data_IF_002327954365
#
_entry.id   IF_002327954365
#
_cell.length_a   1.000
_cell.length_b   1.000
_cell.length_c   1.000
_cell.angle_alpha   90.00
_cell.angle_beta   90.00
_cell.angle_gamma   90.00
#
_symmetry.space_group_name_H-M   'P 1'
#
loop_
_entity.id
_entity.type
_entity.pdbx_description
1 polymer ?
#
# COMPACT_ATOMS: atom_id res chain seq x y z
N UNK A 1 -18.90 -35.99 -18.30
CA UNK A 1 -20.33 -35.91 -16.77
C UNK A 1 -20.60 -36.58 -15.99
N UNK A 2 -20.77 -35.60 -14.95
CA UNK A 2 -20.78 -36.39 -13.82
C UNK A 2 -22.31 -37.36 -13.53
N UNK A 3 -22.29 -38.59 -13.78
CA UNK A 3 -23.12 -39.61 -13.49
C UNK A 3 -23.58 -39.42 -11.79
N UNK A 4 -25.06 -38.74 -11.87
CA UNK A 4 -25.49 -39.03 -10.46
C UNK A 4 -26.35 -40.52 -10.34
N UNK A 5 -26.09 -41.04 -9.08
CA UNK A 5 -26.91 -42.39 -9.11
C UNK A 5 -28.14 -41.98 -8.76
N UNK A 6 -28.87 -40.98 -8.64
CA UNK A 6 -30.36 -40.59 -8.77
C UNK A 6 -30.28 -39.89 -7.37
N UNK A 7 -29.31 -39.43 -6.72
CA UNK A 7 -29.13 -38.45 -5.51
C UNK A 7 -29.61 -37.25 -5.53
N UNK A 8 -29.30 -36.82 -6.95
CA UNK A 8 -29.31 -35.02 -6.83
C UNK A 8 -31.03 -34.85 -7.10
N UNK A 9 -30.96 -33.30 -5.93
CA UNK A 9 -32.26 -32.39 -6.10
C UNK A 9 -32.31 -31.93 -7.33
N UNK A 10 -33.32 -32.30 -8.37
CA UNK A 10 -33.73 -32.13 -9.19
C UNK A 10 -34.22 -30.50 -9.26
N UNK A 11 -33.68 -29.38 -10.36
CA UNK A 11 -34.12 -28.11 -9.97
C UNK A 11 -35.23 -27.85 -10.55
N UNK A 12 -36.13 -28.43 -10.42
CA UNK A 12 -38.07 -28.35 -10.98
C UNK A 12 -38.13 -28.97 -9.65
N UNK A 13 -37.89 -29.68 -8.65
CA UNK A 13 -38.48 -29.89 -7.54
C UNK A 13 -38.46 -28.90 -6.57
N UNK A 14 -37.03 -27.77 -6.62
CA UNK A 14 -37.24 -26.86 -5.95
C UNK A 14 -37.77 -25.69 -6.26
N UNK A 15 -38.28 -25.64 -7.71
CA UNK A 15 -39.00 -24.36 -8.55
C UNK A 15 -40.36 -25.00 -7.91
N UNK A 16 -40.61 -26.43 -8.58
CA UNK A 16 -42.21 -26.62 -7.99
C UNK A 16 -42.55 -27.24 -6.75
N UNK A 17 -41.57 -27.23 -5.49
CA UNK A 17 -41.42 -27.91 -4.35
C UNK A 17 -41.77 -29.47 -4.82
N UNK A 18 -41.53 -30.10 -3.46
CA UNK A 18 -42.07 -31.79 -3.74
C UNK A 18 -41.85 -32.18 -2.00
N UNK A 19 -42.89 -33.08 -1.99
CA UNK A 19 -42.86 -33.82 -0.27
C UNK A 19 -41.57 -34.75 -0.51
N UNK A 20 -41.68 -34.79 1.02
CA UNK A 20 -40.28 -35.71 1.08
C UNK A 20 -40.85 -37.23 0.82
N UNK A 21 -42.10 -37.51 0.58
CA UNK A 21 -42.25 -38.76 -0.33
C UNK A 21 -42.15 -39.07 -1.27
N UNK A 22 -42.59 -37.78 -1.89
CA UNK A 22 -41.98 -37.74 -3.45
C UNK A 22 -40.24 -37.97 -3.34
N UNK A 23 -39.65 -37.30 -2.88
CA UNK A 23 -38.15 -36.94 -2.77
C UNK A 23 -37.53 -38.56 -2.48
N UNK A 24 -38.21 -39.29 -1.76
CA UNK A 24 -38.01 -41.11 -1.08
C UNK A 24 -38.27 -41.66 -2.39
N UNK A 25 -39.64 -41.52 -3.51
CA UNK A 25 -39.84 -42.27 -4.03
C UNK A 25 -38.76 -42.40 -5.43
N UNK A 26 -38.53 -40.92 -5.35
CA UNK A 26 -37.19 -40.36 -6.58
C UNK A 26 -36.05 -41.37 -6.63
N UNK A 27 -35.67 -41.45 -5.24
CA UNK A 27 -34.51 -42.41 -5.02
C UNK A 27 -34.62 -43.85 -5.18
N UNK A 28 -35.91 -44.27 -4.68
CA UNK A 28 -36.09 -45.64 -4.85
C UNK A 28 -36.07 -45.71 -6.29
N UNK A 29 -36.55 -45.13 -7.50
CA UNK A 29 -36.36 -44.96 -8.75
C UNK A 29 -34.99 -44.75 -9.33
N UNK A 30 -34.06 -44.56 -8.59
CA UNK A 30 -32.80 -44.02 -8.67
C UNK A 30 -31.72 -45.44 -9.25
N UNK A 31 -30.47 -45.35 -9.52
CA UNK A 31 -29.57 -46.49 -9.12
C UNK A 31 -28.35 -46.64 -8.33
N UNK A 32 -29.25 -46.45 -6.77
CA UNK A 32 -28.44 -46.46 -5.67
C UNK A 32 -28.57 -47.46 -5.04
N UNK A 33 -27.50 -48.09 -4.03
CA UNK A 33 -27.26 -49.64 -3.39
C UNK A 33 -28.45 -49.61 -2.41
N UNK A 34 -28.83 -50.24 -2.23
CA UNK A 34 -29.90 -50.36 -1.21
C UNK A 34 -29.79 -50.24 0.25
N UNK A 35 -28.30 -49.95 0.59
CA UNK A 35 -27.65 -49.70 2.13
C UNK A 35 -27.17 -47.92 1.69
N UNK A 36 -27.43 -47.89 0.59
CA UNK A 36 -26.84 -46.12 0.42
C UNK A 36 -28.52 -45.27 0.63
N UNK A 37 -29.23 -45.89 -0.03
CA UNK A 37 -30.67 -45.47 -0.02
C UNK A 37 -31.21 -45.26 1.42
N UNK A 38 -31.24 -46.45 2.48
CA UNK A 38 -31.38 -46.16 3.93
C UNK A 38 -30.39 -44.56 4.71
N UNK A 39 -29.53 -44.64 3.92
CA UNK A 39 -28.57 -43.62 5.02
C UNK A 39 -29.13 -42.09 3.63
N UNK A 40 -29.77 -41.91 2.79
CA UNK A 40 -29.96 -40.91 1.88
C UNK A 40 -31.29 -40.58 2.30
N UNK A 41 -32.07 -41.16 2.68
CA UNK A 41 -33.51 -41.06 2.99
C UNK A 41 -33.37 -40.68 4.56
N UNK A 42 -32.55 -41.07 5.36
CA UNK A 42 -32.43 -40.27 6.56
C UNK A 42 -31.55 -39.02 6.13
N UNK A 43 -30.35 -38.95 5.57
CA UNK A 43 -30.60 -37.41 5.22
C UNK A 43 -31.16 -36.55 5.02
N UNK A 44 -32.05 -36.87 3.72
CA UNK A 44 -33.52 -36.16 3.04
C UNK A 44 -34.82 -35.84 4.19
N UNK A 45 -34.88 -36.75 5.09
CA UNK A 45 -35.77 -36.38 6.26
C UNK A 45 -35.36 -35.72 7.50
N UNK A 46 -33.90 -35.37 7.41
CA UNK A 46 -33.38 -34.51 8.20
C UNK A 46 -32.81 -32.92 7.77
N UNK A 47 -32.66 -33.31 6.32
CA UNK A 47 -32.48 -31.74 6.05
C UNK A 47 -33.72 -31.40 4.97
N UNK A 48 -34.92 -32.12 4.48
CA UNK A 48 -35.92 -31.40 4.18
C UNK A 48 -37.21 -32.51 5.18
N UNK A 49 -37.23 -32.23 6.30
CA UNK A 49 -38.68 -33.50 7.07
C UNK A 49 -39.19 -32.66 6.77
N UNK A 50 -40.10 -31.76 5.43
CA UNK A 50 -41.08 -31.36 5.10
C UNK A 50 -41.31 -31.50 3.73
N UNK A 51 -40.60 -31.88 3.07
CA UNK A 51 -39.85 -31.60 1.84
C UNK A 51 -39.47 -30.55 1.24
N UNK A 52 -39.17 -30.29 0.33
CA UNK A 52 -38.96 -29.02 -0.25
C UNK A 52 -39.75 -27.97 -0.65
N UNK A 53 -39.83 -26.74 -0.23
CA UNK A 53 -40.59 -26.02 -0.13
C UNK A 53 -40.54 -25.26 -2.00
N UNK A 54 -41.76 -24.78 -2.51
CA UNK A 54 -42.16 -24.06 -3.95
C UNK A 54 -41.54 -22.93 -3.93
N UNK A 55 -40.76 -22.39 -4.41
CA UNK A 55 -39.44 -21.36 -4.21
C UNK A 55 -39.22 -20.37 -5.62
N UNK A 56 -40.00 -21.48 -6.62
CA UNK A 56 -40.16 -20.54 -7.55
C UNK A 56 -39.04 -20.56 -8.92
N UNK A 57 -38.81 -20.31 -10.40
CA UNK A 57 -37.52 -20.50 -10.98
C UNK A 57 -36.44 -19.08 -10.72
N UNK A 58 -37.09 -17.91 -10.12
CA UNK A 58 -36.59 -16.92 -10.02
C UNK A 58 -35.78 -16.72 -8.37
N UNK A 59 -36.48 -17.46 -7.77
CA UNK A 59 -35.56 -17.71 -6.29
C UNK A 59 -34.47 -18.83 -6.40
N UNK A 60 -34.51 -19.58 -7.24
CA UNK A 60 -33.42 -20.55 -7.52
C UNK A 60 -32.36 -19.50 -8.08
N UNK A 61 -32.73 -19.02 -9.28
CA UNK A 61 -31.67 -18.28 -10.07
C UNK A 61 -30.71 -17.20 -9.25
N UNK A 62 -31.55 -16.54 -8.50
CA UNK A 62 -31.11 -15.41 -7.20
C UNK A 62 -29.84 -16.66 -6.59
N UNK A 63 -30.60 -17.34 -5.82
CA UNK A 63 -29.70 -18.11 -4.76
C UNK A 63 -28.10 -18.47 -5.79
N UNK A 64 -28.66 -19.24 -7.17
CA UNK A 64 -27.07 -19.68 -7.81
C UNK A 64 -26.32 -18.36 -8.47
N UNK A 65 -26.69 -17.56 -8.47
CA UNK A 65 -26.26 -15.95 -8.90
C UNK A 65 -25.28 -15.51 -7.79
N UNK A 66 -26.13 -15.67 -6.30
CA UNK A 66 -25.14 -15.47 -5.33
C UNK A 66 -24.34 -16.38 -4.81
N UNK A 67 -24.14 -17.38 -5.05
CA UNK A 67 -22.93 -18.59 -4.80
C UNK A 67 -21.94 -18.22 -5.90
N UNK A 68 -22.80 -18.02 -6.86
CA UNK A 68 -21.12 -17.65 -8.06
C UNK A 68 -20.50 -16.28 -7.55
N UNK A 69 -21.70 -15.39 -7.01
CA UNK A 69 -20.63 -13.84 -6.69
C UNK A 69 -19.99 -14.29 -5.86
N UNK A 70 -20.16 -14.84 -4.86
CA UNK A 70 -19.04 -15.33 -3.59
C UNK A 70 -17.69 -15.91 -3.78
N UNK A 71 -17.80 -16.84 -4.79
CA UNK A 71 -16.44 -17.05 -5.56
C UNK A 71 -15.65 -16.37 -5.87
N UNK A 72 -15.99 -15.06 -6.66
CA UNK A 72 -15.26 -13.72 -7.69
C UNK A 72 -14.55 -13.04 -6.86
N UNK A 73 -15.15 -12.72 -5.23
CA UNK A 73 -14.19 -12.05 -4.30
C UNK A 73 -12.76 -12.75 -4.61
N UNK A 74 -11.67 -11.53 -5.18
CA UNK A 74 -10.28 -11.99 -4.97
C UNK A 74 -9.89 -10.72 -4.01
N UNK A 75 -9.43 -10.63 -2.59
CA UNK A 75 -9.31 -9.98 -1.51
C UNK A 75 -8.37 -9.08 -2.28
N UNK A 76 -6.57 -9.56 -2.96
CA UNK A 76 -6.20 -8.97 -3.73
C UNK A 76 -6.45 -8.07 -4.43
N UNK A 77 -7.22 -8.43 -5.55
CA UNK A 77 -7.11 -7.40 -6.35
C UNK A 77 -7.88 -6.33 -5.89
N UNK A 78 -8.87 -6.59 -5.03
CA UNK A 78 -10.09 -5.68 -4.74
C UNK A 78 -9.14 -4.40 -3.53
N UNK A 79 -8.09 -4.85 -2.83
CA UNK A 79 -7.17 -4.02 -2.35
C UNK A 79 -6.17 -3.08 -3.19
N UNK A 80 -5.92 -4.05 -4.08
CA UNK A 80 -4.99 -3.81 -5.19
C UNK A 80 -5.91 -2.57 -6.34
N UNK A 81 -7.39 -2.41 -6.70
CA UNK A 81 -8.00 -1.46 -7.37
C UNK A 81 -8.31 -0.40 -6.48
N UNK A 82 -8.53 -0.55 -5.22
CA UNK A 82 -9.20 0.36 -4.19
C UNK A 82 -8.32 0.95 -3.44
N UNK A 83 -6.56 0.26 -3.56
CA UNK A 83 -5.06 1.17 -3.72
C UNK A 83 -4.98 2.54 -4.99
N UNK A 84 -5.48 2.11 -6.02
CA UNK A 84 -5.51 2.61 -7.33
C UNK A 84 -6.50 3.53 -7.74
N UNK A 85 -7.61 3.46 -6.98
CA UNK A 85 -8.62 4.66 -7.02
C UNK A 85 -8.38 5.50 -6.05
N UNK A 86 -8.02 4.85 -4.97
CA UNK A 86 -7.86 6.37 -4.03
C UNK A 86 -6.59 7.28 -4.71
N UNK A 87 -5.47 6.47 -5.45
CA UNK A 87 -4.22 7.04 -6.10
C UNK A 87 -4.84 8.00 -6.98
N UNK A 88 -5.33 7.88 -7.45
CA UNK A 88 -5.86 8.80 -8.67
C UNK A 88 -7.21 9.62 -7.92
N UNK A 89 -7.77 9.28 -6.77
CA UNK A 89 -8.45 10.65 -6.46
C UNK A 89 -8.16 11.46 -5.52
N UNK A 90 -6.83 10.90 -5.11
CA UNK A 90 -5.69 12.28 -4.28
C UNK A 90 -4.89 12.98 -5.23
N UNK A 91 -4.17 12.31 -6.60
CA UNK A 91 -3.97 13.03 -7.46
C UNK A 91 -4.84 13.58 -8.37
N UNK A 92 -5.81 13.88 -8.43
CA UNK A 92 -7.51 14.73 -9.09
C UNK A 92 -7.64 15.78 -8.49
N UNK A 93 -7.71 15.84 -7.10
CA UNK A 93 -7.99 16.54 -5.59
C UNK A 93 -6.33 17.05 -6.07
N UNK A 94 -5.17 16.98 -5.99
CA UNK A 94 -4.11 17.94 -6.10
C UNK A 94 -3.79 18.86 -7.16
N UNK A 95 -4.73 18.18 -8.51
CA UNK A 95 -4.45 18.92 -9.35
C UNK A 95 -5.42 20.44 -9.64
N UNK A 96 -6.83 19.43 -9.15
CA UNK A 96 -7.54 21.01 -8.71
C UNK A 96 -7.13 21.99 -7.79
N UNK A 97 -6.72 21.20 -6.59
CA UNK A 97 -5.99 22.82 -5.85
C UNK A 97 -4.52 23.53 -6.34
N UNK A 98 -3.76 22.93 -7.31
CA UNK A 98 -2.55 23.70 -7.88
C UNK A 98 -2.99 24.45 -9.66
N UNK A 99 -4.24 23.62 -9.68
CA UNK A 99 -4.35 24.50 -11.39
C UNK A 99 -5.63 25.13 -10.98
N UNK A 100 -6.47 24.98 -10.12
CA UNK A 100 -7.91 25.87 -9.94
C UNK A 100 -8.73 25.19 -10.99
N UNK A 101 -8.99 24.83 -12.47
CA UNK A 101 -9.50 24.22 -13.25
C UNK A 101 -8.40 23.69 -14.32
N UNK A 102 -8.53 22.45 -14.53
CA UNK A 102 -7.35 21.90 -15.40
C UNK A 102 -8.35 21.98 -16.53
N UNK A 103 -8.45 22.27 -17.19
CA UNK A 103 -9.14 22.08 -19.00
C UNK A 103 -7.68 21.97 -19.68
N UNK A 104 -7.66 20.25 -19.77
CA UNK A 104 -6.99 19.68 -20.40
C UNK A 104 -5.54 19.99 -20.18
N UNK A 105 -4.99 19.89 -19.25
CA UNK A 105 -3.63 20.41 -19.07
C UNK A 105 -2.77 19.05 -18.18
N UNK A 106 -2.15 18.14 -19.08
CA UNK A 106 -1.58 16.98 -18.01
C UNK A 106 -0.16 17.05 -17.35
N UNK A 107 -0.43 16.82 -16.26
CA UNK A 107 0.90 17.21 -15.65
C UNK A 107 1.85 15.95 -15.29
N UNK A 108 2.88 16.22 -15.37
CA UNK A 108 4.11 14.94 -14.69
C UNK A 108 3.49 14.85 -13.63
N UNK A 109 3.84 13.57 -12.45
CA UNK A 109 3.48 13.03 -11.77
C UNK A 109 4.15 11.94 -11.15
N UNK A 110 4.92 12.55 -9.79
CA UNK A 110 5.65 11.52 -9.08
C UNK A 110 5.39 10.86 -7.49
N UNK A 111 4.81 9.58 -7.50
CA UNK A 111 4.51 8.73 -6.85
C UNK A 111 5.81 8.52 -5.74
N UNK A 112 5.28 8.36 -3.95
CA UNK A 112 6.49 8.35 -3.38
C UNK A 112 5.50 7.50 -2.48
N UNK A 113 6.41 6.22 -2.56
CA UNK A 113 5.55 4.93 -1.80
C UNK A 113 6.06 4.52 -0.36
N UNK A 114 5.68 3.97 0.49
CA UNK A 114 5.70 3.95 2.02
C UNK A 114 6.26 2.46 2.52
N UNK A 115 6.03 1.42 1.45
CA UNK A 115 6.55 0.30 1.06
C UNK A 115 6.65 -0.15 0.23
N UNK A 116 7.67 -1.30 -0.01
CA UNK A 116 8.28 -1.35 -1.31
C UNK A 116 6.82 -2.48 -2.22
N UNK A 117 5.66 -3.14 -1.26
CA UNK A 117 4.48 -3.71 -1.34
C UNK A 117 3.60 -2.44 -2.10
N UNK A 118 3.41 -1.87 -1.86
CA UNK A 118 2.55 -0.21 -2.30
C UNK A 118 3.40 0.20 -3.52
N UNK A 119 4.69 0.25 -3.18
CA UNK A 119 5.23 0.88 -4.59
C UNK A 119 5.34 -0.20 -6.02
N UNK A 120 5.78 -1.59 -5.54
CA UNK A 120 5.11 -2.45 -6.42
C UNK A 120 3.52 -2.65 -7.24
N UNK A 121 2.67 -2.41 -6.50
CA UNK A 121 1.19 -2.59 -6.96
C UNK A 121 0.90 -1.09 -7.68
N UNK A 122 1.66 0.05 -7.35
CA UNK A 122 1.18 1.22 -7.92
C UNK A 122 2.15 1.38 -9.35
N UNK A 123 3.29 0.75 -9.06
CA UNK A 123 3.93 1.24 -10.44
C UNK A 123 3.58 -0.50 -11.36
N UNK A 124 2.94 -1.29 -10.80
CA UNK A 124 2.30 -2.16 -11.97
C UNK A 124 0.96 -1.64 -12.64
N UNK A 125 0.13 -0.46 -12.16
CA UNK A 125 -0.66 0.02 -12.70
C UNK A 125 -0.19 1.55 -12.67
N UNK A 126 1.03 2.15 -13.40
CA UNK A 126 1.50 3.37 -14.07
C UNK A 126 -0.08 3.67 -14.96
N UNK A 127 -0.48 2.85 -16.28
CA UNK A 127 -1.59 3.07 -17.59
C UNK A 127 -2.62 3.27 -17.11
N UNK A 128 -3.03 2.72 -16.06
CA UNK A 128 -4.50 2.93 -15.42
C UNK A 128 -4.35 4.18 -14.37
N UNK A 129 -3.50 4.25 -14.25
CA UNK A 129 -3.36 5.87 -12.81
C UNK A 129 -3.50 7.08 -13.75
N UNK A 130 -2.18 6.54 -14.77
CA UNK A 130 -1.73 8.05 -15.80
C UNK A 130 -3.13 8.34 -16.62
N UNK A 131 -4.03 6.83 -17.23
CA UNK A 131 -5.13 7.13 -18.03
C UNK A 131 -6.25 8.44 -16.86
N UNK A 132 -6.25 7.75 -15.90
CA UNK A 132 -7.40 8.16 -15.06
C UNK A 132 -7.75 9.28 -14.64
N UNK A 133 -6.15 9.82 -14.13
CA UNK A 133 -5.51 10.99 -13.53
C UNK A 133 -5.62 12.11 -14.43
N UNK A 134 -5.33 11.73 -16.06
CA UNK A 134 -5.64 12.81 -17.07
C UNK A 134 -4.10 13.52 -16.71
N UNK A 135 -2.83 12.48 -16.91
CA UNK A 135 -1.21 12.95 -16.70
C UNK A 135 -0.52 12.73 -17.61
N UNK A 136 0.43 13.05 -18.25
CA UNK A 136 1.35 13.19 -18.98
C UNK A 136 2.35 12.04 -18.58
N UNK A 137 2.85 12.12 -17.89
CA UNK A 137 3.86 10.74 -16.55
C UNK A 137 3.11 10.60 -16.14
N UNK A 138 3.28 9.20 -15.01
CA UNK A 138 3.86 8.71 -13.78
C UNK A 138 4.51 8.08 -13.40
N UNK A 139 5.21 8.54 -12.50
CA UNK A 139 6.41 7.56 -11.88
C UNK A 139 6.65 7.19 -10.16
N UNK A 140 6.54 6.09 -10.08
CA UNK A 140 6.66 5.74 -8.68
C UNK A 140 8.41 6.24 -8.06
N UNK A 141 8.78 7.13 -7.49
CA UNK A 141 10.00 7.16 -6.75
C UNK A 141 10.56 6.03 -5.94
N UNK A 142 11.00 5.38 -5.46
CA UNK A 142 11.84 4.53 -4.75
C UNK A 142 12.35 5.75 -3.86
N UNK A 143 12.39 5.33 -2.34
CA UNK A 143 12.17 6.40 -1.00
C UNK A 143 13.44 6.86 -1.21
N UNK A 144 13.41 8.33 -1.44
CA UNK A 144 14.42 8.88 -0.76
C UNK A 144 14.09 9.31 0.82
N UNK A 145 14.76 7.92 1.28
CA UNK A 145 14.75 8.38 2.88
C UNK A 145 15.29 9.53 3.36
N UNK A 146 14.48 10.77 3.96
CA UNK A 146 15.55 11.73 4.84
C UNK A 146 16.33 10.68 6.06
N UNK A 147 15.46 9.87 6.21
CA UNK A 147 16.40 9.19 7.57
C UNK A 147 17.62 8.45 6.95
N UNK A 148 18.19 8.17 5.91
CA UNK A 148 19.28 7.86 4.73
C UNK A 148 20.15 9.23 4.48
N UNK A 149 19.58 10.37 4.48
CA UNK A 149 20.00 11.74 4.48
C UNK A 149 20.45 11.93 5.68
N UNK A 150 19.48 11.93 6.68
CA UNK A 150 20.08 11.74 8.30
C UNK A 150 20.80 11.42 8.95
N UNK A 151 21.16 9.84 8.52
CA UNK A 151 21.99 9.20 8.84
C UNK A 151 23.60 9.40 8.22
N UNK A 152 23.27 9.50 6.82
CA UNK A 152 24.87 10.67 6.11
C UNK A 152 25.05 11.63 7.28
N UNK A 153 23.91 12.43 7.78
CA UNK A 153 24.39 14.08 8.42
C UNK A 153 24.74 13.87 9.87
N UNK A 154 24.23 12.46 10.28
CA UNK A 154 24.60 11.76 11.98
C UNK A 154 25.85 11.19 11.51
N UNK A 155 26.57 10.55 10.87
CA UNK A 155 28.01 10.03 10.58
C UNK A 155 29.06 11.08 10.16
N UNK A 156 28.77 11.91 9.43
CA UNK A 156 29.46 13.36 9.05
C UNK A 156 29.45 14.39 10.47
N UNK A 157 28.82 14.40 11.28
CA UNK A 157 28.79 15.29 12.07
C UNK A 157 29.33 14.33 13.39
N UNK A 158 29.66 13.39 13.41
CA UNK A 158 30.60 12.01 14.65
C UNK A 158 31.56 12.42 14.22
N UNK A 159 32.00 12.62 12.67
CA UNK A 159 33.53 12.60 11.92
C UNK A 159 34.37 13.91 12.73
N UNK A 160 33.35 15.47 12.51
CA UNK A 160 33.52 16.22 12.85
C UNK A 160 33.94 16.88 14.56
N UNK A 161 33.19 16.17 14.70
CA UNK A 161 33.36 16.29 16.55
C UNK A 161 34.42 15.32 17.05
N UNK A 162 34.84 14.63 16.48
CA UNK A 162 36.16 13.31 16.73
C UNK A 162 37.36 14.02 16.43
N UNK A 163 37.10 15.08 15.40
CA UNK A 163 38.22 16.22 15.11
C UNK A 163 38.81 16.96 15.72
N UNK A 164 37.38 17.83 16.19
CA UNK A 164 37.36 18.94 17.10
C UNK A 164 37.62 18.35 18.44
N UNK A 165 37.13 17.17 19.15
CA UNK A 165 37.62 16.62 20.38
C UNK A 165 39.18 16.27 20.29
N UNK A 166 40.07 15.57 18.89
CA UNK A 166 40.92 15.81 19.16
C UNK A 166 41.93 16.83 18.77
N UNK A 167 41.51 17.95 18.31
CA UNK A 167 42.37 19.39 18.61
C UNK A 167 42.34 20.06 19.78
N UNK A 168 41.25 20.14 20.23
CA UNK A 168 40.80 20.54 21.87
C UNK A 168 41.73 20.14 22.60
N UNK A 169 41.98 18.90 22.65
CA UNK A 169 42.72 17.98 23.58
C UNK A 169 43.93 18.44 23.74
N UNK A 170 44.54 19.11 22.03
CA UNK A 170 45.85 19.31 21.87
C UNK A 170 46.27 20.51 22.33
N UNK A 171 44.96 21.84 22.03
CA UNK A 171 45.24 22.70 22.65
C UNK A 171 45.00 23.13 24.07
N UNK A 172 44.46 22.43 24.55
CA UNK A 172 44.13 22.62 26.19
C UNK A 172 45.87 21.64 26.65
N UNK A 173 46.65 20.69 26.17
CA UNK A 173 47.34 20.45 27.33
C UNK A 173 48.45 21.30 27.45
N UNK A 174 48.39 20.51 28.71
CA UNK A 174 49.46 21.35 29.80
C UNK A 174 51.21 21.69 28.72
N UNK A 175 51.21 23.13 28.98
CA UNK A 175 52.52 23.53 28.06
C UNK A 175 52.62 23.56 26.62
N UNK A 176 51.25 24.00 26.14
CA UNK A 176 51.05 24.10 24.50
C UNK A 176 51.11 25.12 23.77
N UNK A 177 50.80 26.36 24.99
CA UNK A 177 51.25 27.34 24.72
C UNK A 177 52.81 28.12 24.49
N UNK A 178 53.46 27.16 25.53
CA UNK A 178 54.66 27.59 25.40
C UNK A 178 55.43 26.45 24.07
N UNK A 179 55.50 25.89 24.16
CA UNK A 179 55.75 24.86 23.09
C UNK A 179 55.53 24.93 21.56
N UNK A 180 54.53 25.47 21.24
CA UNK A 180 53.92 25.76 19.78
C UNK A 180 54.17 27.07 19.31
N UNK A 181 54.47 27.69 17.91
CA UNK A 181 54.57 28.61 18.00
C UNK A 181 53.15 29.84 18.27
N UNK A 182 53.34 30.81 18.05
CA UNK A 182 52.15 31.74 18.24
C UNK A 182 51.25 31.81 16.59
N UNK A 183 51.91 31.74 15.41
CA UNK A 183 51.23 31.17 13.80
C UNK A 183 50.48 30.08 14.04
N UNK A 184 51.12 29.15 14.89
CA UNK A 184 50.54 27.55 14.68
C UNK A 184 49.09 27.51 15.81
N UNK A 185 49.44 28.03 16.42
CA UNK A 185 48.35 28.43 17.85
C UNK A 185 47.15 28.80 17.25
N UNK A 186 47.46 30.53 16.52
CA UNK A 186 46.44 30.86 15.81
C UNK A 186 45.40 29.80 14.56
N UNK A 187 46.52 29.53 13.94
CA UNK A 187 45.88 28.19 13.47
C UNK A 187 44.81 27.80 13.45
N UNK A 188 45.29 26.94 14.31
CA UNK A 188 44.50 25.91 15.43
C UNK A 188 43.32 26.57 16.10
N UNK A 189 43.18 27.99 16.19
CA UNK A 189 41.85 28.18 17.03
C UNK A 189 41.20 28.48 15.88
N UNK A 190 41.67 28.95 14.59
CA UNK A 190 40.62 28.88 13.53
C UNK A 190 40.32 27.95 12.55
N UNK A 191 40.85 26.38 12.76
CA UNK A 191 40.38 25.49 12.49
C UNK A 191 39.35 25.33 13.64
N UNK A 192 39.73 25.05 14.86
CA UNK A 192 38.52 25.14 15.92
C UNK A 192 37.49 25.49 15.81
N UNK A 193 37.63 26.78 15.24
CA UNK A 193 36.59 27.88 14.92
C UNK A 193 35.64 27.55 13.72
N UNK A 194 36.03 26.73 12.84
CA UNK A 194 35.78 26.70 11.68
C UNK A 194 34.97 25.62 11.86
N UNK A 195 35.16 24.17 12.18
CA UNK A 195 34.51 23.00 13.11
C UNK A 195 33.69 23.04 13.76
N UNK A 196 33.44 24.18 14.48
CA UNK A 196 32.29 24.61 15.07
C UNK A 196 31.24 25.11 14.19
N UNK A 197 31.25 26.38 13.59
CA UNK A 197 30.88 26.47 12.85
C UNK A 197 30.37 25.70 11.85
N UNK A 198 31.03 24.73 11.33
CA UNK A 198 30.45 23.49 10.23
C UNK A 198 29.46 22.79 10.84
N UNK A 199 29.89 21.99 12.30
CA UNK A 199 29.07 21.45 13.26
C UNK A 199 28.00 21.87 13.24
N UNK A 200 27.57 23.17 13.69
CA UNK A 200 26.50 24.17 13.76
C UNK A 200 25.62 24.18 12.82
N UNK A 201 25.82 24.50 11.86
CA UNK A 201 25.52 24.41 10.09
C UNK A 201 24.35 22.37 9.94
N UNK A 202 25.69 21.62 10.48
CA UNK A 202 24.60 20.29 10.10
C UNK A 202 24.17 19.84 11.47
N UNK A 203 24.03 20.18 12.96
CA UNK A 203 22.97 20.31 14.06
C UNK A 203 21.74 21.39 13.25
N UNK A 204 22.04 22.26 12.68
CA UNK A 204 20.60 23.22 12.20
C UNK A 204 19.63 22.41 11.08
N UNK A 205 20.61 21.72 10.22
CA UNK A 205 20.30 21.01 8.81
C UNK A 205 19.40 19.68 9.70
N UNK A 206 19.79 19.04 10.39
CA UNK A 206 19.59 18.13 11.05
C UNK A 206 17.96 18.03 11.74
N UNK A 207 18.32 19.63 12.50
CA UNK A 207 16.84 19.98 12.99
C UNK A 207 15.84 20.07 12.39
N UNK A 208 16.18 20.50 11.39
CA UNK A 208 15.37 21.17 9.95
C UNK A 208 14.26 19.61 9.57
N UNK A 209 15.40 19.27 9.06
CA UNK A 209 15.18 17.58 8.81
C UNK A 209 14.20 16.59 9.80
N UNK A 210 14.98 16.54 11.15
CA UNK A 210 13.74 16.14 11.73
C UNK A 210 12.54 16.66 11.86
N UNK A 211 12.27 18.05 11.89
CA UNK A 211 11.02 18.37 12.13
C UNK A 211 10.48 18.61 10.82
N UNK A 212 11.00 18.45 9.78
CA UNK A 212 9.79 17.56 8.63
C UNK A 212 9.35 16.53 8.52
N UNK A 213 10.27 15.60 9.08
CA UNK A 213 9.60 14.07 9.48
C UNK A 213 9.00 13.75 10.61
N UNK A 214 9.00 14.82 11.80
CA UNK A 214 7.94 14.92 12.85
C UNK A 214 6.65 15.61 12.36
N UNK A 215 6.54 16.49 11.24
CA UNK A 215 5.57 17.21 10.81
C UNK A 215 4.84 16.28 9.50
N UNK A 216 5.46 15.10 9.29
CA UNK A 216 5.20 13.64 7.96
C UNK A 216 4.53 13.00 8.67
N UNK A 217 4.70 12.77 10.59
CA UNK A 217 4.35 11.53 10.89
C UNK A 217 3.00 11.68 11.35
N UNK A 218 2.81 12.87 11.85
CA UNK A 218 1.12 13.54 12.05
C UNK A 218 0.36 13.54 11.47
N UNK A 219 0.13 13.11 9.92
CA UNK A 219 -0.63 13.33 9.10
C UNK A 219 -0.71 11.67 8.69
N UNK A 220 -0.77 10.81 9.53
CA UNK A 220 0.01 9.43 9.21
C UNK A 220 -1.30 8.55 8.66
N UNK A 221 -1.87 8.55 7.29
CA UNK A 221 -2.12 7.62 6.79
C UNK A 221 -2.83 7.92 5.18
N UNK A 222 -2.52 8.38 4.63
CA UNK A 222 -1.97 8.51 2.97
C UNK A 222 -0.85 8.75 2.08
N UNK A 223 -1.21 7.97 1.32
CA UNK A 223 0.24 7.81 0.05
C UNK A 223 -0.01 9.34 -0.45
N UNK A 224 1.47 9.82 -0.72
CA UNK A 224 2.03 10.92 -0.97
C UNK A 224 2.45 10.98 -2.58
N UNK A 225 1.83 12.43 -3.06
CA UNK A 225 1.77 12.25 -4.55
C UNK A 225 2.29 13.42 -4.74
N UNK A 226 3.22 14.16 -5.19
CA UNK A 226 4.11 15.07 -5.78
C UNK A 226 4.31 15.55 -7.39
N UNK A 227 3.48 16.98 -7.44
CA UNK A 227 2.99 17.77 -8.66
C UNK A 227 3.91 18.37 -8.96
N UNK A 228 5.05 18.65 -9.93
CA UNK A 228 6.26 19.24 -10.33
C UNK A 228 5.60 20.03 -11.18
N UNK A 229 5.56 21.48 -10.75
CA UNK A 229 5.28 22.34 -12.27
C UNK A 229 6.98 22.31 -12.70
N UNK A 230 6.87 22.46 -14.10
CA UNK A 230 8.19 22.87 -14.69
C UNK A 230 9.09 23.98 -14.55
N UNK A 231 10.17 24.36 -13.62
CA UNK A 231 11.30 25.21 -14.01
C UNK A 231 12.49 24.57 -14.64
N UNK A 232 11.96 24.46 -16.13
CA UNK A 232 12.85 24.48 -17.34
C UNK A 232 14.21 25.66 -16.50
N UNK A 233 14.84 24.92 -16.28
CA UNK A 233 16.62 25.65 -16.64
C UNK A 233 16.00 26.44 -17.80
N UNK A 234 16.27 27.61 -18.34
CA UNK A 234 16.84 28.79 -19.43
C UNK A 234 18.05 29.32 -18.18
N UNK A 235 19.12 28.11 -17.86
CA UNK A 235 20.64 29.57 -18.06
C UNK A 235 21.57 28.59 -19.41
N UNK A 236 21.66 29.07 -20.40
CA UNK A 236 22.46 28.70 -21.26
C UNK A 236 23.17 30.39 -21.53
#
# INVERSE_FOLDING_TARGET
MSKSLGNVVDPLEVINGITLEGLHKRLEEGNLDPNELIVVKAGQKKDFPNGIIECGADALRFALVSCTAQAWTNERLEYEMDLVETTVKCIRSLQAEVLGNPKNERLPVFAFCQSDAVAETIAGHELEISTLATLSSFQVQEKVYAGGELEKIRNKMDDIQKQWDKLDKMVNAAGYKEKVPYHFQEENAEKLAKLLQEMEFFKKESSRLEAVIRTEDSKMDELKIDLRHREIKDRA
#
